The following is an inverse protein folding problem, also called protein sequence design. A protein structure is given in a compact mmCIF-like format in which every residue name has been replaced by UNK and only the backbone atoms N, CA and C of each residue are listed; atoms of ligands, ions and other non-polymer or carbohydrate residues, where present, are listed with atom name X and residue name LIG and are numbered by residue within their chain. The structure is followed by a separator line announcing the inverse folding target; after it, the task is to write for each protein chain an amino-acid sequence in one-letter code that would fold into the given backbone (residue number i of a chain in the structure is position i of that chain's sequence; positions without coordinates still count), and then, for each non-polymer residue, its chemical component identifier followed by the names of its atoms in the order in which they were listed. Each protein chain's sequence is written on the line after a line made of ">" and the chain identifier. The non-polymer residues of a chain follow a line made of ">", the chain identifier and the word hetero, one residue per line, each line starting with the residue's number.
data_IF_627339819714
#
_entry.id   IF_627339819714
#
_cell.length_a   1.000
_cell.length_b   1.000
_cell.length_c   1.000
_cell.angle_alpha   90.00
_cell.angle_beta   90.00
_cell.angle_gamma   90.00
#
_symmetry.space_group_name_H-M   'P 1'
#
loop_
_entity.id
_entity.type
_entity.pdbx_description
1 polymer ?
#
# COMPACT_ATOMS: atom_id res chain seq x y z
N UNK A 1 16.50 -10.07 14.44
CA UNK A 1 15.11 -10.24 14.19
C UNK A 1 15.49 -8.49 13.29
N UNK A 2 14.90 -9.14 12.03
CA UNK A 2 14.99 -8.59 10.82
C UNK A 2 12.90 -7.97 10.79
N UNK A 3 12.61 -6.90 10.95
CA UNK A 3 11.79 -5.95 10.59
C UNK A 3 11.74 -5.68 8.79
N UNK A 4 10.71 -5.76 8.16
CA UNK A 4 10.00 -4.97 7.07
C UNK A 4 9.17 -4.41 6.88
N UNK A 5 9.29 -3.27 6.57
CA UNK A 5 8.23 -2.20 6.49
C UNK A 5 8.07 -1.96 5.00
N UNK A 6 6.30 -2.25 5.08
CA UNK A 6 5.69 -2.08 3.52
C UNK A 6 5.80 -3.47 3.10
N UNK A 7 4.70 -4.36 2.62
CA UNK A 7 4.13 -5.14 1.77
C UNK A 7 3.80 -5.47 0.88
N UNK A 8 2.60 -4.06 0.68
CA UNK A 8 2.19 -3.49 -1.04
C UNK A 8 3.42 -3.33 -1.61
N UNK A 9 3.03 -3.39 -2.93
CA UNK A 9 3.63 -3.13 -4.50
C UNK A 9 3.97 -1.83 -4.55
N UNK A 10 3.12 -0.64 -3.75
CA UNK A 10 3.17 0.65 -3.96
C UNK A 10 2.87 1.58 -2.74
N UNK A 11 3.01 2.54 -2.57
CA UNK A 11 1.88 3.31 -1.51
C UNK A 11 1.01 3.48 -1.82
N UNK A 12 -0.40 3.41 -0.96
CA UNK A 12 -1.77 3.86 -0.81
C UNK A 12 -2.70 2.61 -1.68
N UNK A 13 -1.99 1.75 -1.37
CA UNK A 13 -2.80 0.53 -2.14
C UNK A 13 -2.67 -0.80 -1.22
N UNK A 14 -3.49 -1.84 -1.23
CA UNK A 14 -3.50 -2.94 -0.22
C UNK A 14 -3.06 -4.10 -1.15
N UNK A 15 -3.02 -4.00 -2.89
CA UNK A 15 -2.61 -4.87 -3.52
C UNK A 15 -1.47 -5.36 -2.92
N UNK A 16 -1.01 -6.26 -2.73
CA UNK A 16 0.30 -7.16 -2.51
C UNK A 16 0.95 -8.33 -3.96
N UNK A 17 -0.06 -8.12 -4.65
CA UNK A 17 0.68 -9.03 -5.95
C UNK A 17 1.80 -8.53 -6.42
N UNK A 18 2.85 -9.50 -6.63
CA UNK A 18 3.73 -9.03 -7.64
C UNK A 18 4.84 -8.42 -6.81
N UNK A 19 4.25 -8.03 -5.35
CA UNK A 19 5.35 -7.46 -4.55
C UNK A 19 6.65 -7.42 -4.64
N UNK A 20 7.42 -6.30 -4.44
CA UNK A 20 9.28 -6.55 -4.32
C UNK A 20 9.74 -7.02 -2.98
N UNK A 21 8.54 -6.73 -1.99
CA UNK A 21 8.77 -7.11 -0.42
C UNK A 21 8.50 -8.77 -0.21
N UNK A 22 7.98 -9.07 -1.09
CA UNK A 22 7.89 -11.20 -0.80
C UNK A 22 9.01 -11.52 -1.67
N UNK A 23 9.50 -10.89 -2.51
CA UNK A 23 10.88 -11.54 -2.94
C UNK A 23 12.07 -11.28 -1.91
N UNK A 24 12.28 -10.00 -1.24
CA UNK A 24 13.22 -9.67 0.10
C UNK A 24 12.85 -10.63 1.10
N UNK A 25 11.64 -11.23 1.08
CA UNK A 25 11.22 -11.93 2.23
C UNK A 25 11.61 -13.52 1.86
N UNK A 26 11.77 -14.13 0.82
CA UNK A 26 12.14 -14.83 0.55
C UNK A 26 13.54 -15.44 0.32
N UNK A 27 14.29 -14.52 0.39
CA UNK A 27 15.93 -14.61 0.37
C UNK A 27 16.33 -14.21 1.39
N UNK A 28 15.31 -13.35 2.43
CA UNK A 28 15.61 -13.14 4.11
C UNK A 28 15.62 -14.63 4.57
N UNK A 29 14.76 -15.34 4.05
CA UNK A 29 14.22 -16.68 4.68
C UNK A 29 15.37 -18.15 4.45
N UNK A 30 15.75 -17.78 3.35
CA UNK A 30 17.14 -18.53 2.99
C UNK A 30 18.19 -18.71 3.91
N UNK A 31 18.54 -17.29 4.48
CA UNK A 31 19.42 -16.84 5.55
C UNK A 31 19.05 -17.67 6.92
N UNK A 32 18.01 -17.75 7.15
CA UNK A 32 17.37 -18.59 8.50
C UNK A 32 17.61 -17.58 9.52
N UNK A 33 16.55 -16.74 9.73
CA UNK A 33 16.82 -15.73 10.31
C UNK A 33 15.90 -16.11 11.47
N UNK A 34 16.61 -15.44 12.63
CA UNK A 34 15.73 -16.21 13.93
C UNK A 34 14.08 -15.96 14.57
N UNK A 35 13.97 -14.39 13.38
CA UNK A 35 12.82 -13.73 13.34
C UNK A 35 12.72 -12.51 12.27
N UNK A 36 11.55 -12.99 11.23
CA UNK A 36 11.04 -11.76 10.44
C UNK A 36 9.90 -11.30 10.54
N UNK A 37 10.40 -9.63 11.36
CA UNK A 37 8.80 -9.57 11.12
C UNK A 37 8.19 -8.21 10.16
N UNK A 38 6.91 -8.29 9.82
CA UNK A 38 6.67 -8.23 8.42
C UNK A 38 5.51 -7.05 9.15
N UNK A 39 5.54 -5.54 8.21
CA UNK A 39 4.48 -5.15 9.16
C UNK A 39 4.30 -3.81 7.69
N UNK A 40 2.57 -3.90 7.06
CA UNK A 40 2.27 -2.91 6.43
C UNK A 40 1.17 -2.22 7.18
N UNK A 41 0.97 -0.81 6.42
CA UNK A 41 -0.03 -0.01 7.18
C UNK A 41 -1.24 -0.11 6.48
N UNK A 42 -1.39 -0.90 5.43
CA UNK A 42 -2.68 -1.37 4.17
C UNK A 42 -3.23 -2.71 3.68
N UNK A 43 -2.10 -3.35 4.28
CA UNK A 43 -2.89 -4.36 3.75
C UNK A 43 -3.09 -5.27 4.94
N UNK A 44 -3.69 -5.95 5.03
CA UNK A 44 -4.48 -6.92 6.12
C UNK A 44 -3.32 -7.89 6.49
N UNK A 45 -3.48 -8.73 8.10
CA UNK A 45 -2.25 -8.84 8.32
C UNK A 45 -2.52 -10.65 7.75
N UNK A 46 -3.69 -10.88 7.50
CA UNK A 46 -4.32 -12.45 7.30
C UNK A 46 -3.81 -12.84 5.77
N UNK A 47 -4.03 -11.64 5.05
CA UNK A 47 -3.49 -11.79 3.68
C UNK A 47 -2.14 -11.74 3.28
N UNK A 48 -1.45 -11.00 3.90
CA UNK A 48 0.36 -11.21 3.95
C UNK A 48 0.93 -12.49 4.41
N UNK A 49 -0.13 -12.82 5.68
CA UNK A 49 0.70 -14.36 6.02
C UNK A 49 -0.10 -15.58 5.40
N UNK A 50 -1.15 -15.08 4.86
CA UNK A 50 -1.61 -16.81 3.72
C UNK A 50 -0.67 -16.54 2.62
N UNK A 51 -0.53 -15.14 1.73
CA UNK A 51 0.80 -15.26 0.91
C UNK A 51 1.76 -15.67 0.94
N UNK A 52 2.66 -14.90 1.60
CA UNK A 52 3.72 -15.72 2.24
C UNK A 52 3.38 -17.22 2.29
N UNK A 53 2.21 -17.93 3.27
CA UNK A 53 2.20 -19.27 3.44
C UNK A 53 2.19 -19.64 2.00
N UNK A 54 1.64 -19.24 0.74
CA UNK A 54 1.38 -19.96 -0.33
C UNK A 54 2.44 -20.26 -1.15
N UNK A 55 3.46 -19.29 -0.93
CA UNK A 55 4.57 -19.15 -1.79
C UNK A 55 6.01 -19.31 -1.29
N UNK A 56 6.13 -19.33 0.25
CA UNK A 56 7.16 -19.97 1.02
C UNK A 56 6.82 -21.43 1.65
N UNK A 57 5.49 -21.62 1.79
CA UNK A 57 5.75 -22.63 2.51
C UNK A 57 4.85 -22.73 3.97
N UNK A 58 3.59 -23.27 4.58
CA UNK A 58 3.04 -23.71 5.47
C UNK A 58 4.03 -23.63 6.71
N UNK A 59 5.10 -24.24 6.40
CA UNK A 59 6.05 -24.29 7.80
C UNK A 59 6.56 -22.54 8.18
N UNK A 60 6.94 -21.90 7.14
CA UNK A 60 7.08 -20.12 7.51
C UNK A 60 6.62 -19.53 8.57
N UNK A 61 5.54 -19.96 8.72
CA UNK A 61 4.78 -18.61 9.60
C UNK A 61 4.88 -19.30 10.75
N UNK A 62 5.13 -18.48 12.07
CA UNK A 62 4.92 -18.79 13.60
C UNK A 62 4.48 -19.43 14.27
N UNK A 63 3.60 -19.25 13.80
CA UNK A 63 1.86 -20.65 13.79
C UNK A 63 2.04 -21.57 13.89
N UNK A 64 3.32 -22.06 13.27
CA UNK A 64 3.86 -23.23 12.70
C UNK A 64 5.40 -23.89 13.01
N UNK A 65 5.80 -23.01 13.88
CA UNK A 65 7.17 -22.94 14.32
C UNK A 65 8.24 -22.21 13.52
N UNK A 66 8.02 -21.27 12.34
CA UNK A 66 8.68 -20.55 11.55
C UNK A 66 9.03 -19.43 12.09
N UNK A 67 10.10 -18.85 11.35
CA UNK A 67 10.36 -17.26 11.58
C UNK A 67 9.65 -15.70 11.50
N UNK A 68 8.28 -16.10 10.53
CA UNK A 68 7.87 -14.96 9.77
C UNK A 68 6.55 -14.86 10.83
N UNK A 69 6.47 -13.43 11.64
CA UNK A 69 5.54 -13.13 11.96
C UNK A 69 5.04 -11.29 11.60
N UNK A 70 3.72 -11.87 10.99
CA UNK A 70 2.96 -10.48 10.87
C UNK A 70 2.55 -9.56 12.11
N UNK A 71 2.70 -7.83 12.27
CA UNK A 71 2.51 -6.93 12.91
C UNK A 71 1.56 -6.32 12.91
N UNK A 72 0.49 -6.08 13.46
CA UNK A 72 0.13 -4.84 13.08
C UNK A 72 -0.18 -3.44 13.93
N UNK A 73 0.89 -3.61 14.65
CA UNK A 73 1.68 -2.09 15.21
C UNK A 73 3.32 -1.95 14.62
N UNK A 74 3.67 -1.02 13.92
CA UNK A 74 5.00 -1.06 13.31
C UNK A 74 6.01 -0.75 14.98
N UNK A 75 5.50 -0.29 15.72
CA UNK A 75 6.56 -0.10 16.79
C UNK A 75 6.63 -1.59 17.60
N UNK A 76 5.81 -2.29 17.87
CA UNK A 76 6.20 -3.60 18.10
C UNK A 76 6.95 -4.82 16.91
N UNK A 77 6.29 -4.15 15.48
CA UNK A 77 7.76 -4.85 14.50
C UNK A 77 8.82 -4.43 14.79
N UNK A 78 9.53 -3.43 14.75
CA UNK A 78 10.85 -2.72 15.29
C UNK A 78 11.28 -3.17 16.68
N UNK A 79 10.55 -3.83 17.92
CA UNK A 79 10.98 -4.05 18.97
C UNK A 79 12.28 -5.02 18.97
N UNK A 80 13.18 -5.02 19.39
CA UNK A 80 14.09 -6.12 19.52
C UNK A 80 14.56 -5.74 17.72
N UNK A 81 14.60 -5.38 17.09
CA UNK A 81 15.00 -5.63 15.77
C UNK A 81 16.35 -5.21 15.74
N UNK A 82 17.78 -5.69 14.78
CA UNK A 82 18.74 -5.34 14.64
C UNK A 82 18.63 -4.44 13.25
N UNK A 83 17.67 -5.14 12.46
CA UNK A 83 17.59 -3.94 11.03
C UNK A 83 16.18 -4.26 10.80
N UNK A 84 16.00 -2.93 10.22
CA UNK A 84 14.64 -2.46 9.38
C UNK A 84 15.11 -2.05 8.15
N UNK A 85 14.14 -2.56 7.07
CA UNK A 85 14.24 -2.58 5.70
C UNK A 85 12.68 -1.84 5.16
N UNK A 86 13.23 -0.72 4.67
CA UNK A 86 11.79 -0.03 4.03
C UNK A 86 12.09 -0.48 2.56
N UNK A 87 10.51 -1.03 2.04
CA UNK A 87 10.47 -1.60 0.91
C UNK A 87 9.70 -1.20 -0.23
N UNK A 88 8.12 -0.25 0.60
CA UNK A 88 7.48 0.43 -0.02
C UNK A 88 7.73 1.98 0.73
N UNK A 89 7.17 2.35 -0.18
CA UNK A 89 7.72 4.42 -0.14
C UNK A 89 6.34 5.13 0.65
N UNK A 90 5.57 4.52 1.38
CA UNK A 90 4.92 5.28 2.37
C UNK A 90 5.32 6.44 3.23
N UNK A 91 3.82 7.42 3.12
CA UNK A 91 4.41 8.78 3.89
C UNK A 91 4.55 8.81 5.29
N UNK A 92 4.03 7.85 5.42
CA UNK A 92 4.27 7.34 7.21
C UNK A 92 5.49 7.51 8.05
N UNK A 93 5.98 6.65 7.03
CA UNK A 93 7.72 6.16 7.57
C UNK A 93 9.34 7.30 6.88
N UNK A 94 8.50 8.33 6.73
CA UNK A 94 9.22 9.44 6.47
C UNK A 94 9.89 10.36 7.71
N UNK A 95 10.68 11.03 8.12
CA UNK A 95 11.31 11.63 8.69
C UNK A 95 11.04 12.82 9.05
N UNK A 96 10.79 13.44 7.39
CA UNK A 96 11.22 14.70 7.43
C UNK A 96 9.53 15.46 6.93
N UNK A 97 9.34 16.43 7.94
CA UNK A 97 8.24 17.41 7.64
C UNK A 97 7.56 17.61 6.02
N UNK A 98 6.61 16.96 5.86
CA UNK A 98 5.90 17.38 4.71
C UNK A 98 5.84 19.08 4.23
N UNK A 99 7.00 19.49 3.64
CA UNK A 99 6.53 20.88 2.70
C UNK A 99 4.98 20.63 2.30
N UNK A 100 3.94 21.77 2.47
CA UNK A 100 2.94 21.10 1.90
C UNK A 100 3.19 20.94 0.50
N UNK A 101 2.82 20.15 -0.45
CA UNK A 101 3.14 20.23 -1.70
C UNK A 101 1.86 20.97 -1.98
N UNK A 102 1.78 22.47 -2.27
CA UNK A 102 0.51 22.96 -2.98
C UNK A 102 -0.06 21.86 -4.11
N UNK A 103 -1.35 21.53 -3.66
CA UNK A 103 -2.00 20.78 -4.65
C UNK A 103 -2.42 21.68 -5.93
N UNK A 104 -0.79 20.88 -6.90
CA UNK A 104 -0.81 21.09 -8.43
C UNK A 104 -2.30 21.05 -8.83
N UNK A 105 -3.05 22.11 -8.80
CA UNK A 105 -3.95 22.60 -9.73
C UNK A 105 -4.06 21.33 -11.21
N UNK A 106 -4.51 19.94 -11.37
CA UNK A 106 -4.17 19.40 -12.04
C UNK A 106 -4.71 19.97 -13.18
N UNK A 107 -4.26 20.94 -14.19
CA UNK A 107 -5.15 21.66 -15.17
C UNK A 107 -5.94 20.37 -16.11
N UNK A 108 -7.09 20.43 -15.43
CA UNK A 108 -8.18 18.76 -16.26
C UNK A 108 -7.80 18.28 -16.90
N UNK A 109 -7.28 17.22 -17.10
CA UNK A 109 -7.16 15.97 -18.16
C UNK A 109 -8.17 16.11 -18.89
N UNK A 110 -9.63 16.31 -19.15
CA UNK A 110 -10.21 16.54 -19.95
C UNK A 110 -9.73 17.24 -21.07
N UNK A 111 -9.82 16.13 -22.42
CA UNK A 111 -9.56 17.29 -23.56
C UNK A 111 -10.25 18.48 -24.15
N UNK A 112 -11.22 18.89 -23.15
CA UNK A 112 -11.89 19.71 -23.76
C UNK A 112 -11.49 21.54 -22.73
N UNK A 113 -10.93 22.30 -23.09
CA UNK A 113 -11.14 23.93 -22.90
C UNK A 113 -11.61 24.51 -22.26
N UNK A 114 -12.69 24.26 -22.04
CA UNK A 114 -14.00 24.76 -21.20
C UNK A 114 -14.85 23.62 -20.29
N UNK A 115 -15.24 24.49 -19.13
CA UNK A 115 -15.78 23.72 -18.11
C UNK A 115 -17.31 23.47 -18.78
N UNK A 116 -17.78 24.51 -19.36
CA UNK A 116 -19.20 23.99 -19.78
C UNK A 116 -19.63 23.55 -21.45
N UNK A 117 -20.45 22.92 -20.85
CA UNK A 117 -20.93 22.51 -22.41
C UNK A 117 -21.96 23.23 -23.06
N UNK A 118 -21.66 23.78 -24.18
CA UNK A 118 -22.34 24.45 -25.32
C UNK A 118 -23.68 23.25 -25.92
N UNK A 119 -24.97 24.29 -26.23
CA UNK A 119 -26.06 23.66 -26.57
C UNK A 119 -25.73 22.74 -27.99
N UNK A 120 -24.87 23.04 -28.48
CA UNK A 120 -24.60 21.70 -29.74
C UNK A 120 -23.51 20.55 -28.93
N UNK A 121 -22.83 20.53 -27.84
CA UNK A 121 -22.57 19.41 -27.32
C UNK A 121 -23.85 18.61 -26.54
N UNK A 122 -24.54 19.29 -26.32
CA UNK A 122 -25.38 18.67 -25.70
C UNK A 122 -26.59 17.83 -26.33
N UNK A 123 -26.58 18.35 -27.46
CA UNK A 123 -27.42 17.90 -28.30
C UNK A 123 -26.75 16.94 -28.64
N UNK A 124 -25.25 16.91 -29.56
CA UNK A 124 -24.72 16.22 -29.72
C UNK A 124 -24.40 14.88 -28.78
N UNK A 125 -24.27 15.14 -27.71
CA UNK A 125 -24.77 14.10 -26.37
C UNK A 125 -26.17 13.59 -26.21
N UNK A 126 -27.30 13.93 -26.37
CA UNK A 126 -28.47 13.91 -26.58
C UNK A 126 -28.88 12.43 -27.88
N UNK A 127 -28.08 13.37 -29.27
CA UNK A 127 -28.19 11.96 -30.34
C UNK A 127 -27.41 10.88 -30.17
N UNK A 128 -26.25 10.86 -29.51
CA UNK A 128 -24.89 9.83 -28.72
C UNK A 128 -25.76 8.90 -27.97
N UNK A 129 -26.84 9.28 -26.92
CA UNK A 129 -27.07 8.89 -26.08
C UNK A 129 -28.43 7.62 -26.51
N UNK A 130 -29.41 8.40 -27.50
CA UNK A 130 -30.58 7.87 -28.33
C UNK A 130 -29.93 6.81 -28.91
N UNK A 131 -28.72 6.92 -29.79
CA UNK A 131 -28.19 5.95 -30.71
C UNK A 131 -27.84 4.94 -29.74
N UNK A 132 -27.15 5.05 -28.67
CA UNK A 132 -26.48 4.42 -27.91
C UNK A 132 -27.52 2.81 -27.25
N UNK A 133 -28.45 3.66 -26.53
CA UNK A 133 -30.01 3.08 -26.19
C UNK A 133 -30.29 1.84 -27.26
N UNK A 134 -30.32 2.36 -28.37
CA UNK A 134 -30.68 1.07 -29.95
C UNK A 134 -30.07 0.59 -30.20
N UNK A 135 -28.66 0.78 -29.85
CA UNK A 135 -27.43 0.12 -30.30
C UNK A 135 -27.69 -1.33 -29.31
N UNK A 136 -27.62 -1.31 -27.98
CA UNK A 136 -27.39 -1.66 -26.54
C UNK A 136 -28.39 -2.80 -26.23
N UNK A 137 -29.46 -2.61 -26.78
CA UNK A 137 -30.61 -4.05 -26.43
C UNK A 137 -30.56 -5.06 -26.79
N UNK A 138 -29.53 -5.21 -27.48
CA UNK A 138 -28.96 -6.56 -28.14
C UNK A 138 -27.97 -7.26 -27.50
N UNK A 139 -27.37 -6.50 -26.33
CA UNK A 139 -26.15 -7.42 -26.15
C UNK A 139 -26.01 -7.86 -24.80
N UNK A 140 -26.81 -7.28 -23.60
CA UNK A 140 -26.43 -7.36 -22.23
C UNK A 140 -28.10 -7.82 -21.60
N UNK A 141 -28.11 -8.97 -21.13
CA UNK A 141 -29.27 -8.90 -20.14
C UNK A 141 -29.77 -8.07 -18.93
N UNK A 142 -30.57 -8.02 -18.77
CA UNK A 142 -31.04 -7.26 -17.82
C UNK A 142 -30.80 -6.10 -16.57
N UNK A 143 -29.97 -5.17 -17.10
CA UNK A 143 -29.05 -4.47 -16.57
C UNK A 143 -30.03 -2.51 -17.60
N UNK A 144 -31.27 -2.06 -16.55
CA UNK A 144 -32.13 -0.88 -17.54
C UNK A 144 -30.92 0.36 -16.98
N UNK A 145 -31.56 1.39 -17.74
CA UNK A 145 -30.58 3.13 -17.92
C UNK A 145 -31.31 3.30 -16.62
N UNK A 146 -30.35 4.58 -15.91
CA UNK A 146 -31.21 4.80 -14.79
C UNK A 146 -30.45 5.99 -14.29
N UNK A 147 -30.50 6.98 -13.49
CA UNK A 147 -29.85 7.91 -13.28
C UNK A 147 -28.16 8.58 -12.94
N UNK A 148 -28.06 6.96 -11.99
CA UNK A 148 -26.59 6.40 -11.55
C UNK A 148 -25.62 5.90 -12.75
N UNK A 149 -26.53 4.97 -13.60
CA UNK A 149 -25.66 4.43 -14.71
C UNK A 149 -26.97 4.59 -16.09
N UNK A 150 -26.65 5.75 -16.54
CA UNK A 150 -27.25 6.42 -17.53
C UNK A 150 -27.11 5.45 -18.94
N UNK A 151 -26.36 4.68 -19.03
CA UNK A 151 -25.78 4.13 -20.44
C UNK A 151 -26.01 2.79 -19.99
N UNK A 152 -26.51 2.16 -18.81
CA UNK A 152 -26.54 0.96 -18.74
C UNK A 152 -25.28 -0.11 -18.45
N UNK A 153 -24.05 0.03 -18.66
CA UNK A 153 -22.96 -0.26 -19.01
C UNK A 153 -21.90 -0.68 -17.59
N UNK A 154 -22.46 0.07 -16.62
CA UNK A 154 -22.11 -0.09 -15.60
C UNK A 154 -22.34 -1.62 -14.65
N UNK A 155 -21.88 -2.50 -15.10
CA UNK A 155 -21.76 -3.70 -14.26
C UNK A 155 -21.38 -3.76 -12.69
N UNK A 156 -22.18 -3.49 -11.54
CA UNK A 156 -22.23 -3.81 -10.57
C UNK A 156 -21.28 -4.60 -10.21
N UNK A 157 -19.83 -4.43 -9.29
CA UNK A 157 -18.87 -5.10 -8.65
C UNK A 157 -19.68 -6.62 -7.81
N UNK A 158 -19.34 -7.44 -8.37
CA UNK A 158 -20.38 -8.99 -7.56
C UNK A 158 -19.66 -8.37 -6.20
N UNK A 159 -20.81 -9.19 -5.45
CA UNK A 159 -20.62 -9.54 -3.94
C UNK A 159 -19.18 -10.22 -3.63
N UNK A 160 -18.51 -9.54 -2.37
CA UNK A 160 -17.77 -10.81 -1.91
C UNK A 160 -18.05 -12.10 -1.67
N UNK A 161 -17.52 -13.31 -1.79
CA UNK A 161 -17.44 -14.67 -1.30
C UNK A 161 -18.02 -14.25 0.39
N UNK A 162 -18.90 -15.49 1.01
CA UNK A 162 -19.28 -15.54 2.17
C UNK A 162 -17.73 -15.06 3.20
N UNK A 163 -17.04 -15.77 3.14
CA UNK A 163 -14.80 -16.40 3.63
C UNK A 163 -14.26 -15.10 2.98
N UNK A 164 -14.69 -13.98 2.66
CA UNK A 164 -13.90 -12.88 2.22
C UNK A 164 -13.01 -12.37 3.77
N UNK A 165 -12.07 -12.63 3.36
CA UNK A 165 -11.02 -12.00 4.95
C UNK A 165 -10.67 -10.22 4.56
N UNK A 166 -11.40 -10.40 3.76
CA UNK A 166 -11.26 -8.47 3.86
C UNK A 166 -12.27 -7.80 4.79
N UNK A 167 -13.75 -8.68 4.02
CA UNK A 167 -14.95 -8.11 4.36
C UNK A 167 -15.15 -8.62 5.72
N UNK A 168 -14.37 -9.99 6.38
CA UNK A 168 -14.27 -9.83 7.77
C UNK A 168 -13.98 -9.37 8.44
N UNK A 169 -12.47 -8.63 8.44
CA UNK A 169 -11.86 -7.58 9.28
C UNK A 169 -12.44 -6.07 9.05
N UNK A 170 -13.08 -6.20 7.86
CA UNK A 170 -14.16 -4.71 8.08
C UNK A 170 -15.04 -4.80 8.88
N UNK A 171 -16.02 -5.56 9.06
CA UNK A 171 -16.81 -6.11 9.91
C UNK A 171 -16.61 -6.20 11.22
N UNK A 172 -15.35 -6.24 11.92
CA UNK A 172 -14.55 -6.51 12.97
C UNK A 172 -13.86 -5.14 13.30
N UNK A 173 -13.60 -4.47 12.49
CA UNK A 173 -12.77 -3.44 12.95
C UNK A 173 -13.26 -1.77 12.43
N UNK A 174 -14.66 -1.94 11.67
CA UNK A 174 -15.33 -0.56 11.11
C UNK A 174 -14.57 -0.04 9.65
N UNK A 175 -13.37 -0.92 9.48
CA UNK A 175 -12.34 -0.14 8.30
C UNK A 175 -13.00 -0.50 6.88
N UNK A 176 -13.72 0.40 6.03
CA UNK A 176 -14.71 -0.15 5.10
C UNK A 176 -13.00 -0.06 4.09
N UNK A 177 -13.53 -1.44 3.14
CA UNK A 177 -12.66 -1.74 2.33
C UNK A 177 -12.77 -2.16 1.12
N UNK A 178 -11.92 -2.55 -0.31
CA UNK A 178 -12.03 -2.39 -1.44
C UNK A 178 -13.18 -1.51 -2.02
N UNK A 179 -12.44 -0.18 -2.24
CA UNK A 179 -13.34 0.62 -3.20
C UNK A 179 -14.19 2.18 -3.15
N UNK A 180 -14.40 1.76 -1.74
CA UNK A 180 -13.87 3.30 -0.57
C UNK A 180 -13.23 3.67 -0.90
N UNK A 181 -12.81 5.16 -1.19
CA UNK A 181 -11.76 5.89 -0.61
C UNK A 181 -11.57 5.66 0.62
N UNK A 182 -10.76 4.91 1.48
CA UNK A 182 -10.18 4.71 2.64
C UNK A 182 -10.31 6.00 3.11
N UNK A 183 -11.13 6.77 3.67
CA UNK A 183 -10.33 7.78 4.78
C UNK A 183 -9.34 7.87 5.15
N UNK A 184 -8.17 7.90 3.92
CA UNK A 184 -7.00 8.39 4.82
C UNK A 184 -7.04 9.24 5.94
N UNK A 185 -7.47 8.90 7.35
CA UNK A 185 -7.07 9.59 7.96
C UNK A 185 -5.10 10.06 8.29
N UNK A 186 -4.90 11.38 8.25
CA UNK A 186 -3.36 11.82 8.04
C UNK A 186 -2.78 10.87 8.87
N UNK A 187 -2.15 9.34 9.01
CA UNK A 187 -1.95 8.67 9.36
C UNK A 187 -0.26 9.08 10.34
N UNK A 188 -0.64 9.77 11.36
CA UNK A 188 0.84 10.47 12.51
C UNK A 188 2.24 9.30 11.88
N UNK A 189 2.96 10.39 11.46
CA UNK A 189 4.51 10.05 11.25
C UNK A 189 4.89 9.14 12.28
N UNK A 190 5.72 7.79 11.81
CA UNK A 190 6.85 7.37 12.78
C UNK A 190 7.87 7.97 13.88
N UNK A 191 7.72 7.91 14.79
CA UNK A 191 8.85 8.67 16.01
C UNK A 191 9.83 7.15 15.53
N UNK A 192 10.91 7.60 15.07
CA UNK A 192 12.29 7.18 14.66
C UNK A 192 13.04 6.90 15.89
N UNK A 193 12.94 8.40 16.66
CA UNK A 193 13.91 7.56 18.35
C UNK A 193 13.16 6.69 19.04
N UNK A 194 11.69 6.68 19.27
CA UNK A 194 11.27 5.87 19.92
C UNK A 194 11.52 4.24 19.00
N UNK A 195 11.89 4.02 18.07
CA UNK A 195 12.11 3.11 17.41
C UNK A 195 13.71 2.26 17.49
N UNK A 196 14.52 4.08 17.44
CA UNK A 196 16.05 3.73 18.36
C UNK A 196 16.56 2.96 19.54
N UNK A 197 15.47 3.43 20.64
CA UNK A 197 15.59 3.09 21.64
C UNK A 197 15.28 1.40 21.77
N UNK A 198 14.35 0.80 21.14
CA UNK A 198 13.93 -0.25 21.12
C UNK A 198 14.54 -1.33 20.52
N UNK A 199 15.50 -1.37 19.14
CA UNK A 199 16.39 -1.61 19.25
C UNK A 199 17.53 -2.43 19.20
N UNK A 200 17.74 -3.35 18.82
CA UNK A 200 18.84 -3.83 19.40
C UNK A 200 20.35 -3.76 18.64
N UNK A 201 21.16 -3.66 18.83
CA UNK A 201 22.76 -3.22 18.38
C UNK A 201 23.37 -4.13 17.36
N UNK A 202 23.49 -4.62 16.41
CA UNK A 202 23.45 -2.92 16.06
C UNK A 202 22.16 -2.43 15.18
N UNK A 203 21.74 -1.11 14.82
CA UNK A 203 20.76 -0.22 14.95
C UNK A 203 20.85 -0.17 12.86
N UNK A 204 20.67 -0.81 12.12
CA UNK A 204 20.70 -1.12 10.88
C UNK A 204 19.26 -0.41 10.52
N UNK A 205 19.74 0.38 8.85
CA UNK A 205 18.34 0.48 8.60
C UNK A 205 18.53 0.69 7.14
N UNK A 206 17.88 0.00 6.14
CA UNK A 206 17.97 -0.01 4.86
C UNK A 206 17.15 0.54 4.08
N UNK A 207 17.08 1.91 3.32
CA UNK A 207 16.15 2.31 2.55
C UNK A 207 15.80 2.06 1.18
N UNK A 208 15.17 0.94 0.87
CA UNK A 208 15.12 0.52 -0.38
C UNK A 208 14.48 1.41 -1.58
N UNK A 209 13.67 2.52 -1.29
CA UNK A 209 13.34 3.59 -1.20
C UNK A 209 13.50 4.24 -1.53
N UNK A 210 14.65 5.22 -0.59
CA UNK A 210 15.01 6.94 -0.62
C UNK A 210 14.02 7.49 -0.21
N UNK A 211 13.21 7.20 0.64
CA UNK A 211 11.89 7.54 1.42
C UNK A 211 12.63 8.49 3.16
N UNK A 212 14.04 8.25 3.79
CA UNK A 212 14.45 8.62 4.78
C UNK A 212 15.54 10.04 4.25
N UNK A 213 15.46 10.92 5.38
CA UNK A 213 16.76 11.54 5.08
C UNK A 213 17.46 10.88 5.90
N UNK A 214 18.94 10.05 5.33
CA UNK A 214 20.15 10.01 5.93
C UNK A 214 20.49 10.69 6.65
N UNK A 215 20.37 12.00 6.65
CA UNK A 215 21.54 12.77 7.80
C UNK A 215 20.81 12.84 9.02
N UNK A 216 19.32 13.03 8.96
CA UNK A 216 18.47 13.35 9.76
C UNK A 216 18.91 11.77 11.06
N UNK A 217 18.72 10.28 10.54
CA UNK A 217 18.40 9.31 10.70
C UNK A 217 20.29 9.02 11.72
N UNK A 218 21.19 9.17 10.80
CA UNK A 218 22.04 8.74 11.83
C UNK A 218 22.87 10.21 12.54
N UNK A 219 22.32 11.56 12.75
CA UNK A 219 22.27 12.03 13.97
C UNK A 219 21.36 11.54 15.09
N UNK A 220 20.81 10.89 14.87
CA UNK A 220 19.73 9.84 15.83
C UNK A 220 21.19 8.44 16.18
N UNK A 221 21.69 8.06 15.66
CA UNK A 221 22.26 6.94 15.65
C UNK A 221 22.79 5.68 14.86
N UNK A 222 21.45 6.21 14.17
CA UNK A 222 21.20 4.68 13.02
C UNK A 222 22.41 4.76 12.19
N UNK A 223 22.74 3.19 11.58
CA UNK A 223 23.67 3.16 10.48
C UNK A 223 22.44 2.96 9.27
N UNK A 224 22.76 3.39 8.25
CA UNK A 224 21.21 3.89 7.11
C UNK A 224 22.07 3.79 5.88
N UNK A 225 21.80 2.13 5.09
CA UNK A 225 22.34 2.41 3.38
C UNK A 225 21.04 2.88 3.05
N UNK A 226 21.00 3.69 1.85
CA UNK A 226 20.26 3.51 0.49
C UNK A 226 20.59 2.78 -0.51
N UNK A 227 19.63 2.36 -0.87
CA UNK A 227 19.49 1.39 -2.21
C UNK A 227 19.52 2.47 -3.54
N UNK A 228 20.59 2.44 -4.36
CA UNK A 228 20.53 3.62 -5.60
C UNK A 228 21.16 4.86 -5.53
N UNK A 229 21.24 5.30 -4.03
CA UNK A 229 21.72 6.43 -3.84
C UNK A 229 23.67 5.93 -3.49
N UNK A 230 24.20 6.18 -4.07
CA UNK A 230 25.97 5.33 -3.38
C UNK A 230 26.10 6.17 -2.45
N UNK A 231 26.58 5.82 -1.13
CA UNK A 231 26.89 5.77 -0.23
C UNK A 231 28.22 6.99 -0.28
N UNK A 232 28.17 7.58 0.02
CA UNK A 232 29.73 8.73 0.50
C UNK A 232 30.29 7.94 1.63
N UNK A 233 30.72 6.79 1.59
CA UNK A 233 31.66 6.18 2.45
C UNK A 233 33.04 7.49 2.08
N UNK A 234 33.04 7.92 3.49
CA UNK A 234 33.57 9.09 3.97
C UNK A 234 34.86 8.25 4.46
N UNK A 235 35.72 7.39 3.86
CA UNK A 235 36.75 6.36 4.49
C UNK A 235 38.09 7.89 5.74
N UNK A 236 37.71 8.05 6.90
CA UNK A 236 38.93 8.83 7.35
C UNK A 236 39.55 8.07 7.74
#
# INVERSE_FOLDING_TARGET
>A
KLTVLGYAFKKNTNDTRESPALHIVQTLLEEDPKELAVFDPLCNPEQIADEIRRLAGPDVLQRHGGPVVVYTDVYAACWGSDAVLITTEFDEFRNLPMEPKMEMTVADPRPFDRDEANESDLLSLHGYLLQSQTAGAAATGDIMPDAENPLGRFQPMPSCPEDCPDCHVEKATGAAGSGASVKLTPKRRLDWRKIYYHMNRPQWVFDGRGVLDIAAMEKIGFRVESVGRQSRLSYQ
#
